data_IF_206977741511
#
_entry.id   IF_206977741511
#
_cell.length_a   1.000
_cell.length_b   1.000
_cell.length_c   1.000
_cell.angle_alpha   90.00
_cell.angle_beta   90.00
_cell.angle_gamma   90.00
#
_symmetry.space_group_name_H-M   'P 1'
#
loop_
_entity.id
_entity.type
_entity.pdbx_description
1 polymer ?
#
# COMPACT_ATOMS: atom_id res chain seq x y z
N UNK A 1 -30.13 71.28 7.06
CA UNK A 1 -31.06 70.57 7.59
C UNK A 1 -30.23 69.42 8.22
N UNK A 2 -30.58 68.91 9.69
CA UNK A 2 -30.90 67.49 9.61
C UNK A 2 -29.77 66.54 10.02
N UNK A 3 -28.73 66.70 11.01
CA UNK A 3 -28.91 65.83 12.54
C UNK A 3 -29.39 64.08 11.98
N UNK A 4 -29.18 63.44 12.54
CA UNK A 4 -29.37 62.41 13.78
C UNK A 4 -29.62 61.67 12.43
N UNK A 5 -29.43 59.94 12.86
CA UNK A 5 -29.44 58.89 14.15
C UNK A 5 -28.65 57.66 13.69
N UNK A 6 -28.42 57.08 14.76
CA UNK A 6 -27.74 55.83 14.94
C UNK A 6 -28.59 54.76 14.61
N UNK A 7 -27.30 53.58 14.16
CA UNK A 7 -27.87 52.34 14.87
C UNK A 7 -26.99 51.36 15.53
N UNK A 8 -26.77 50.99 16.68
CA UNK A 8 -25.91 50.60 17.50
C UNK A 8 -27.17 49.68 17.96
N UNK A 9 -26.70 48.27 18.40
CA UNK A 9 -26.82 46.81 19.37
C UNK A 9 -26.08 45.93 17.94
N UNK A 10 -24.68 45.91 19.10
CA UNK A 10 -24.36 45.73 20.49
C UNK A 10 -25.14 44.41 21.52
N UNK A 11 -24.58 43.34 21.35
CA UNK A 11 -24.47 42.36 22.23
C UNK A 11 -23.11 41.28 21.87
N UNK A 12 -22.18 41.24 22.14
CA UNK A 12 -21.10 40.91 23.04
C UNK A 12 -22.18 39.34 23.67
N UNK A 13 -21.51 38.54 24.46
CA UNK A 13 -21.06 37.79 24.52
C UNK A 13 -19.67 37.22 24.73
N UNK A 14 -18.66 37.76 25.53
CA UNK A 14 -17.39 37.03 26.01
C UNK A 14 -16.88 36.98 27.65
N UNK A 15 -16.99 35.95 27.56
CA UNK A 15 -16.20 36.05 28.80
C UNK A 15 -15.90 34.01 28.96
N UNK A 16 -14.80 33.34 28.69
CA UNK A 16 -13.42 33.72 30.11
C UNK A 16 -13.78 33.27 31.24
N UNK A 17 -13.21 31.76 31.51
CA UNK A 17 -13.15 31.10 32.76
C UNK A 17 -11.74 30.02 32.19
N UNK A 18 -10.92 30.46 32.34
CA UNK A 18 -10.04 30.61 33.64
C UNK A 18 -9.56 29.54 34.03
N UNK A 19 -8.05 29.08 33.98
CA UNK A 19 -7.35 28.19 34.96
C UNK A 19 -7.18 27.01 34.01
N UNK A 20 -6.10 26.71 33.73
CA UNK A 20 -4.97 26.05 34.15
C UNK A 20 -4.91 24.75 35.33
N UNK A 21 -4.56 23.60 34.81
CA UNK A 21 -4.59 22.45 35.43
C UNK A 21 -2.96 21.95 34.68
N UNK A 22 -2.12 22.86 34.92
CA UNK A 22 -1.30 21.49 36.24
C UNK A 22 -0.15 20.76 34.69
N UNK A 23 1.23 20.68 34.53
CA UNK A 23 1.88 19.96 34.32
C UNK A 23 2.00 18.80 34.97
N UNK A 24 2.10 17.63 34.67
CA UNK A 24 2.40 16.43 35.34
C UNK A 24 3.12 15.57 33.85
N UNK A 25 4.55 15.57 34.62
CA UNK A 25 4.81 14.08 33.98
C UNK A 25 5.09 13.74 32.58
N UNK A 26 5.52 13.31 31.52
CA UNK A 26 6.60 13.12 31.52
C UNK A 26 6.23 11.47 32.10
N UNK A 27 6.19 10.78 30.49
CA UNK A 27 6.54 9.30 30.26
C UNK A 27 6.74 9.27 28.75
N UNK A 28 8.40 9.25 28.67
CA UNK A 28 9.18 8.43 27.71
C UNK A 28 8.85 7.16 27.90
N UNK A 29 8.10 6.78 27.22
CA UNK A 29 7.68 5.21 26.96
C UNK A 29 8.35 4.98 25.41
N UNK A 30 9.41 4.13 25.75
CA UNK A 30 10.72 3.90 25.20
C UNK A 30 10.30 3.43 24.21
N UNK A 31 11.05 4.15 22.80
CA UNK A 31 11.46 3.03 21.89
C UNK A 31 12.24 1.87 22.37
N UNK A 32 11.32 0.83 22.49
CA UNK A 32 11.57 -0.41 22.46
C UNK A 32 12.56 -0.98 20.96
N UNK A 33 13.55 -1.48 20.52
CA UNK A 33 14.47 -2.02 19.78
C UNK A 33 13.98 -2.96 19.39
N UNK A 34 12.99 -2.64 18.20
CA UNK A 34 12.63 -4.19 17.45
C UNK A 34 13.87 -5.46 17.62
N UNK A 35 13.74 -5.96 18.27
CA UNK A 35 14.45 -7.34 18.93
C UNK A 35 13.95 -8.45 17.36
N UNK A 36 14.83 -8.54 16.58
CA UNK A 36 15.12 -9.42 15.32
C UNK A 36 14.49 -10.97 16.22
N UNK A 37 13.36 -11.53 16.00
CA UNK A 37 13.02 -12.83 16.57
C UNK A 37 12.70 -13.19 15.34
N UNK A 38 14.00 -14.44 15.37
CA UNK A 38 14.22 -16.08 14.74
C UNK A 38 13.05 -16.72 16.02
N UNK A 39 11.96 -17.31 15.52
CA UNK A 39 11.84 -18.65 16.68
C UNK A 39 10.66 -19.44 15.15
N UNK A 40 11.81 -20.68 14.37
CA UNK A 40 11.08 -21.59 14.31
C UNK A 40 10.77 -22.35 15.26
N UNK A 41 9.48 -22.99 15.56
CA UNK A 41 8.78 -23.93 15.83
C UNK A 41 8.06 -24.82 16.16
N UNK A 42 8.30 -25.14 14.93
CA UNK A 42 7.34 -26.88 14.76
C UNK A 42 5.93 -26.92 14.88
N UNK A 43 5.09 -26.76 14.20
CA UNK A 43 4.38 -28.24 14.44
C UNK A 43 3.95 -29.26 12.91
N UNK A 44 4.66 -30.38 12.73
CA UNK A 44 4.63 -31.45 12.27
C UNK A 44 3.05 -31.93 12.76
N UNK A 45 2.16 -32.32 11.40
CA UNK A 45 2.22 -33.74 11.52
C UNK A 45 1.00 -33.97 9.98
N UNK A 46 2.06 -34.66 8.88
CA UNK A 46 0.78 -35.47 8.15
C UNK A 46 -0.05 -34.37 6.90
N UNK A 47 0.90 -34.68 5.73
CA UNK A 47 1.04 -35.66 4.74
C UNK A 47 -0.41 -35.84 4.29
N UNK A 48 -0.43 -35.42 3.06
CA UNK A 48 -1.19 -36.02 1.86
C UNK A 48 -0.79 -35.16 0.42
N UNK A 49 0.36 -35.73 0.03
CA UNK A 49 0.61 -36.27 -1.59
C UNK A 49 -0.11 -35.52 -2.60
N UNK A 50 0.26 -34.56 -3.34
CA UNK A 50 0.29 -34.87 -4.39
C UNK A 50 1.37 -34.08 -5.11
N UNK A 51 1.80 -34.76 -5.96
CA UNK A 51 2.86 -34.34 -6.55
C UNK A 51 3.15 -33.16 -7.98
N UNK A 52 3.79 -32.14 -7.88
CA UNK A 52 4.33 -31.87 -9.09
C UNK A 52 5.34 -31.03 -9.26
N UNK A 53 6.21 -31.08 -10.24
CA UNK A 53 7.65 -31.09 -9.90
C UNK A 53 8.74 -29.96 -9.81
N UNK A 54 9.68 -30.08 -9.23
CA UNK A 54 10.63 -29.00 -8.79
C UNK A 54 11.90 -28.62 -9.96
N UNK A 55 11.80 -27.64 -10.35
CA UNK A 55 13.04 -27.06 -10.36
C UNK A 55 13.62 -25.76 -9.76
N UNK A 56 14.29 -26.30 -8.87
CA UNK A 56 15.15 -25.46 -7.80
C UNK A 56 16.09 -24.64 -8.91
N UNK A 57 15.92 -23.33 -8.74
CA UNK A 57 17.07 -22.56 -9.38
C UNK A 57 17.16 -21.22 -7.91
N UNK A 58 18.08 -21.49 -7.62
CA UNK A 58 18.76 -20.39 -6.52
C UNK A 58 18.03 -19.53 -5.90
N UNK A 59 17.84 -19.52 -4.37
CA UNK A 59 17.21 -18.34 -3.79
C UNK A 59 16.12 -17.29 -4.19
N UNK A 60 15.03 -17.58 -5.11
CA UNK A 60 13.87 -16.69 -5.79
C UNK A 60 12.89 -16.88 -4.82
N UNK A 61 12.62 -16.07 -4.26
CA UNK A 61 11.19 -15.87 -3.35
C UNK A 61 10.58 -16.41 -4.19
N UNK A 62 9.70 -17.27 -2.96
CA UNK A 62 8.19 -17.35 -3.82
C UNK A 62 7.39 -16.72 -3.50
N UNK A 63 6.19 -17.20 -4.41
CA UNK A 63 4.64 -16.38 -4.91
C UNK A 63 4.28 -16.04 -3.70
N UNK A 64 4.10 -16.56 -2.44
CA UNK A 64 3.13 -16.71 -1.58
C UNK A 64 4.12 -15.47 -0.71
N UNK A 65 5.37 -15.62 -0.72
CA UNK A 65 6.15 -14.39 -0.01
C UNK A 65 5.77 -13.19 -0.70
N UNK A 66 6.08 -13.64 -1.86
CA UNK A 66 6.03 -12.24 -2.79
C UNK A 66 4.72 -11.54 -2.71
N UNK A 67 3.38 -12.03 -2.44
CA UNK A 67 2.11 -12.33 -2.76
C UNK A 67 1.88 -10.96 -0.65
N UNK A 68 2.88 -11.61 -0.18
CA UNK A 68 2.89 -11.21 1.57
C UNK A 68 3.51 -9.95 1.85
N UNK A 69 5.12 -9.63 0.74
CA UNK A 69 5.66 -8.27 0.95
C UNK A 69 4.91 -7.34 0.03
N UNK A 70 3.77 -7.61 -1.32
CA UNK A 70 3.32 -6.99 -2.15
C UNK A 70 2.09 -5.97 -1.36
N UNK A 71 1.47 -6.86 -0.19
CA UNK A 71 0.33 -7.01 0.22
C UNK A 71 0.46 -6.16 1.52
N UNK A 72 1.84 -6.67 2.77
CA UNK A 72 2.26 -6.06 3.78
C UNK A 72 2.83 -4.20 3.28
N UNK A 73 3.28 -4.15 1.98
CA UNK A 73 3.76 -2.63 1.43
C UNK A 73 2.77 -1.96 1.15
N UNK A 74 1.36 -2.55 1.00
CA UNK A 74 0.42 -1.57 -0.05
C UNK A 74 -0.39 -1.34 1.73
N UNK A 75 -0.66 -2.37 2.36
CA UNK A 75 -0.95 -1.99 3.32
C UNK A 75 -0.63 -0.77 4.64
N UNK A 76 0.56 -1.07 4.54
CA UNK A 76 1.56 0.09 5.27
C UNK A 76 1.37 1.77 4.52
N UNK A 77 1.49 1.81 2.51
CA UNK A 77 1.48 3.06 1.91
C UNK A 77 -0.12 3.33 2.23
N UNK A 78 -1.11 2.42 1.89
CA UNK A 78 -2.42 2.93 1.80
C UNK A 78 -3.21 3.12 2.94
N UNK A 79 -2.34 2.02 4.42
CA UNK A 79 -3.36 2.44 5.39
C UNK A 79 -4.06 1.92 5.40
N UNK A 80 -4.28 0.36 4.87
CA UNK A 80 -5.01 -0.69 5.05
C UNK A 80 -5.75 -1.31 6.34
N UNK A 81 -7.50 -1.38 6.29
CA UNK A 81 -7.35 -2.03 7.60
C UNK A 81 -7.30 -3.92 7.11
N UNK A 82 -7.49 -4.52 8.13
CA UNK A 82 -7.69 -5.52 8.53
C UNK A 82 -8.16 -6.72 7.33
N UNK A 83 -9.69 -6.08 6.75
CA UNK A 83 -10.70 -6.51 5.91
C UNK A 83 -10.13 -6.21 4.25
N UNK A 84 -9.49 -4.74 4.75
CA UNK A 84 -9.81 -4.73 2.76
C UNK A 84 -8.08 -5.01 2.39
N UNK A 85 -6.64 -5.06 3.84
CA UNK A 85 -5.54 -5.84 3.40
C UNK A 85 -5.95 -7.49 3.59
N UNK A 86 -6.99 -8.42 3.71
CA UNK A 86 -7.01 -9.38 3.31
C UNK A 86 -7.98 -9.69 2.30
N UNK A 87 -8.90 -8.56 1.67
CA UNK A 87 -9.12 -9.18 0.36
C UNK A 87 -8.02 -8.68 -1.07
N UNK A 88 -7.24 -7.43 -0.69
CA UNK A 88 -5.76 -7.16 -1.40
C UNK A 88 -4.79 -8.31 -1.25
N UNK A 89 -4.66 -8.98 -0.18
CA UNK A 89 -4.16 -10.13 -0.19
C UNK A 89 -4.55 -11.17 -1.55
N UNK A 90 -5.99 -11.76 -1.37
CA UNK A 90 -6.32 -12.68 -2.50
C UNK A 90 -6.28 -11.35 -4.12
N UNK A 91 -6.59 -10.61 -3.95
CA UNK A 91 -6.53 -10.24 -5.30
C UNK A 91 -4.53 -10.45 -5.83
N UNK A 92 -4.03 -9.95 -5.10
CA UNK A 92 -2.97 -10.23 -5.10
C UNK A 92 -2.37 -11.80 -5.15
N UNK A 93 -2.71 -12.80 -4.50
CA UNK A 93 -2.59 -14.54 -5.04
C UNK A 93 -3.15 -14.33 -6.47
N UNK A 94 -3.60 -14.16 -6.74
CA UNK A 94 -4.30 -14.10 -8.28
C UNK A 94 -3.74 -13.72 -9.23
N UNK A 95 -3.05 -11.87 -9.35
CA UNK A 95 -2.54 -12.03 -10.35
C UNK A 95 -0.99 -11.68 -10.21
N UNK A 96 -0.44 -11.97 -9.02
CA UNK A 96 1.13 -11.61 -9.08
C UNK A 96 1.80 -13.27 -9.94
N UNK A 97 1.18 -14.51 -9.61
CA UNK A 97 1.81 -15.48 -10.48
C UNK A 97 1.70 -15.11 -12.00
N UNK A 98 0.46 -14.65 -12.31
CA UNK A 98 0.40 -14.24 -13.87
C UNK A 98 1.53 -12.93 -14.17
N UNK A 99 1.41 -12.41 -13.96
CA UNK A 99 3.11 -11.27 -14.08
C UNK A 99 4.18 -11.99 -13.45
N UNK A 100 4.72 -13.21 -12.74
CA UNK A 100 5.39 -13.48 -13.04
C UNK A 100 5.95 -14.24 -14.03
N UNK A 101 5.08 -15.41 -13.92
CA UNK A 101 4.66 -16.32 -15.65
C UNK A 101 4.87 -15.23 -16.86
N UNK A 102 4.25 -14.27 -16.92
CA UNK A 102 4.24 -13.42 -18.28
C UNK A 102 6.08 -12.90 -18.61
N UNK A 103 6.61 -12.39 -17.18
CA UNK A 103 7.89 -11.85 -17.05
C UNK A 103 8.61 -13.17 -17.38
N UNK A 104 8.73 -14.70 -17.07
CA UNK A 104 9.56 -15.59 -17.44
C UNK A 104 8.93 -16.22 -19.18
N UNK A 105 8.09 -15.51 -19.42
CA UNK A 105 7.44 -16.36 -20.87
C UNK A 105 8.44 -16.04 -22.32
N UNK A 106 8.45 -16.83 -23.19
CA UNK A 106 9.15 -16.09 -24.13
C UNK A 106 8.72 -15.82 -25.43
N UNK A 107 7.53 -14.93 -24.76
CA UNK A 107 6.96 -14.53 -25.81
C UNK A 107 7.74 -12.72 -26.02
N UNK A 108 7.08 -12.24 -27.41
CA UNK A 108 7.75 -10.73 -27.64
C UNK A 108 7.32 -9.74 -27.26
N UNK A 109 8.18 -9.04 -26.78
CA UNK A 109 8.11 -7.91 -25.83
C UNK A 109 6.62 -7.24 -26.18
N UNK A 110 6.29 -6.81 -27.43
CA UNK A 110 4.99 -6.16 -27.79
C UNK A 110 3.91 -6.90 -26.96
N UNK A 111 3.68 -8.13 -27.18
CA UNK A 111 2.92 -9.25 -26.72
C UNK A 111 2.70 -9.17 -25.38
N UNK A 112 4.03 -9.34 -24.44
CA UNK A 112 4.14 -8.97 -23.03
C UNK A 112 3.85 -7.71 -22.18
N UNK A 113 3.71 -6.30 -23.56
CA UNK A 113 3.46 -5.53 -22.84
C UNK A 113 2.05 -5.03 -22.95
N UNK A 114 1.29 -5.91 -23.76
CA UNK A 114 -0.21 -5.88 -24.23
C UNK A 114 -0.83 -7.16 -23.25
N UNK A 115 -0.16 -7.95 -22.48
CA UNK A 115 -0.99 -9.13 -21.76
C UNK A 115 -0.65 -8.53 -20.37
N UNK A 116 0.53 -7.63 -20.28
CA UNK A 116 0.79 -7.16 -18.55
C UNK A 116 -0.18 -5.74 -18.22
N UNK A 117 -0.75 -5.04 -19.55
CA UNK A 117 -1.56 -3.53 -19.54
C UNK A 117 -3.28 -4.80 -18.96
N UNK A 118 -3.31 -5.73 -19.63
CA UNK A 118 -4.11 -6.12 -19.35
C UNK A 118 -4.66 -6.99 -18.18
N UNK A 119 -3.83 -7.50 -17.53
CA UNK A 119 -3.49 -7.77 -16.23
C UNK A 119 -4.13 -7.16 -15.30
N UNK A 120 -2.72 -5.78 -14.99
CA UNK A 120 -2.92 -4.39 -14.97
C UNK A 120 -3.58 -3.90 -14.50
N UNK A 121 -4.85 -4.09 -15.40
CA UNK A 121 -6.17 -3.36 -15.79
C UNK A 121 -7.51 -3.95 -14.66
N UNK A 122 -7.18 -5.41 -14.97
CA UNK A 122 -8.16 -6.45 -14.49
C UNK A 122 -7.72 -5.99 -12.80
N UNK A 123 -6.42 -6.21 -12.31
CA UNK A 123 -5.94 -5.97 -10.81
C UNK A 123 -6.67 -4.57 -10.33
N UNK A 124 -6.54 -3.70 -11.11
CA UNK A 124 -6.83 -2.04 -10.65
C UNK A 124 -8.42 -2.22 -10.75
N UNK A 125 -9.16 -2.76 -11.46
CA UNK A 125 -10.87 -2.78 -10.78
C UNK A 125 -11.41 -3.58 -9.98
N UNK A 126 -10.45 -5.11 -9.53
CA UNK A 126 -10.75 -4.98 -8.65
C UNK A 126 -10.47 -4.51 -7.02
N UNK A 127 -9.15 -3.93 -7.29
CA UNK A 127 -8.40 -2.79 -6.05
C UNK A 127 -9.46 -1.92 -5.65
N UNK A 128 -9.97 -1.28 -6.97
CA UNK A 128 -10.86 0.17 -7.06
C UNK A 128 -12.33 -0.92 -6.24
N UNK A 129 -12.98 -1.45 -6.21
CA UNK A 129 -13.63 -2.15 -5.18
C UNK A 129 -13.61 -2.87 -3.38
N UNK A 130 -12.38 -2.57 -3.32
CA UNK A 130 -12.34 -2.68 -1.62
C UNK A 130 -11.90 -1.79 -1.58
N UNK A 131 -10.91 -1.17 -2.10
CA UNK A 131 -10.10 0.66 -1.57
C UNK A 131 -11.05 1.57 -1.18
N UNK A 132 -10.95 1.90 -0.40
CA UNK A 132 -11.75 3.70 -0.73
C UNK A 132 -11.25 4.35 -1.61
N UNK A 133 -12.22 5.40 -2.03
CA UNK A 133 -11.44 6.91 -3.21
C UNK A 133 -9.92 6.78 -3.25
N UNK A 134 -9.93 7.65 -1.29
CA UNK A 134 -8.87 8.38 -1.60
C UNK A 134 -7.48 7.50 -1.26
N UNK A 135 -7.71 5.95 -1.03
CA UNK A 135 -7.02 5.10 -1.16
C UNK A 135 -6.25 4.86 -2.09
N UNK A 136 -7.41 4.63 -3.59
CA UNK A 136 -7.45 4.53 -4.75
C UNK A 136 -6.62 5.14 -5.48
N UNK A 137 -7.09 7.05 -4.87
CA UNK A 137 -6.20 7.88 -5.75
C UNK A 137 -4.78 7.85 -5.05
N UNK A 138 -4.78 7.81 -3.94
CA UNK A 138 -3.27 7.24 -3.29
C UNK A 138 -2.28 6.03 -4.26
N UNK A 139 -2.95 5.33 -4.26
CA UNK A 139 -2.29 4.22 -5.18
C UNK A 139 -2.39 4.11 -6.52
N UNK A 140 -2.86 5.12 -7.33
CA UNK A 140 -2.84 5.45 -9.22
C UNK A 140 -1.44 6.89 -9.17
N UNK A 141 -1.26 7.69 -8.21
CA UNK A 141 -0.70 8.63 -7.86
C UNK A 141 1.20 7.45 -7.97
N UNK A 142 0.82 6.48 -6.83
CA UNK A 142 2.22 5.78 -6.97
C UNK A 142 2.89 5.37 -7.58
N UNK A 143 1.61 4.44 -8.57
CA UNK A 143 2.13 3.97 -9.65
C UNK A 143 2.66 5.32 -11.02
N UNK A 144 1.85 6.08 -10.96
CA UNK A 144 2.19 7.11 -12.22
C UNK A 144 3.66 7.67 -11.80
N UNK A 145 4.08 7.91 -10.95
CA UNK A 145 5.62 8.47 -10.48
C UNK A 145 6.77 7.39 -10.67
N UNK A 146 5.84 5.76 -10.07
CA UNK A 146 6.85 4.79 -10.76
C UNK A 146 7.17 4.86 -12.45
N UNK A 147 6.14 4.97 -12.86
CA UNK A 147 6.10 4.87 -14.65
C UNK A 147 6.99 5.78 -14.86
N UNK A 148 7.21 7.15 -14.22
CA UNK A 148 7.89 8.68 -14.35
C UNK A 148 9.11 7.79 -14.52
N UNK A 149 9.80 8.22 -13.09
CA UNK A 149 10.68 7.40 -12.76
C UNK A 149 11.39 6.02 -13.97
N UNK A 150 10.83 5.28 -14.07
CA UNK A 150 11.22 4.42 -15.60
C UNK A 150 11.20 4.63 -16.09
N UNK A 151 10.59 5.74 -16.76
CA UNK A 151 10.95 6.23 -18.26
C UNK A 151 11.79 7.08 -18.19
N UNK A 152 12.25 7.99 -17.32
CA UNK A 152 13.32 8.93 -16.92
C UNK A 152 14.56 7.49 -17.12
N UNK A 153 14.39 6.66 -16.08
CA UNK A 153 16.08 5.76 -16.27
C UNK A 153 16.15 5.50 -17.48
N UNK A 154 14.84 5.36 -18.51
CA UNK A 154 15.31 4.89 -20.00
C UNK A 154 15.89 5.73 -20.97
N UNK A 155 15.42 7.43 -20.59
CA UNK A 155 16.15 8.53 -20.97
C UNK A 155 17.27 8.45 -21.07
N UNK A 156 17.58 8.49 -19.85
CA UNK A 156 19.35 8.41 -19.55
C UNK A 156 20.28 7.21 -20.40
N UNK A 157 19.36 6.11 -20.25
CA UNK A 157 20.18 4.87 -21.14
C UNK A 157 20.25 5.02 -22.49
N UNK A 158 19.56 6.06 -23.02
CA UNK A 158 19.88 6.35 -24.31
C UNK A 158 20.60 7.52 -24.86
N UNK A 159 20.97 8.26 -24.16
CA UNK A 159 21.88 9.16 -24.01
C UNK A 159 23.14 9.10 -23.29
N UNK A 160 23.33 8.13 -23.18
CA UNK A 160 24.70 7.94 -22.84
C UNK A 160 25.37 6.44 -23.74
#
# INVERSE_FOLDING_TARGET
>A
MTHFIQSKCMMICTSFFASFFIIAAVTTAQLTPLQNNTNTSDNENENKDVSDDTKKTDESMTDDEIVQLITDSMAEKLDLDDNQKAKVLEINKKYIPQMRDLKSSDEPRFKKLRKFREISRARQSELKEVLTKEQYKKQEQMREQFIAMIKERRQKQNDE
#
